data_IF_380300311932
#
_entry.id   IF_380300311932
#
_cell.length_a   1.000
_cell.length_b   1.000
_cell.length_c   1.000
_cell.angle_alpha   90.00
_cell.angle_beta   90.00
_cell.angle_gamma   90.00
#
_symmetry.space_group_name_H-M   'P 1'
#
loop_
_entity.id
_entity.type
_entity.pdbx_description
1 polymer ?
#
# COMPACT_ATOMS: atom_id res chain seq x y z
N UNK A 1 11.56 15.44 -6.39
CA UNK A 1 9.91 15.17 -5.80
C UNK A 1 10.20 14.81 -3.91
N UNK A 2 8.88 15.82 -3.59
CA UNK A 2 9.36 15.76 -2.14
C UNK A 2 8.57 14.40 -1.64
N UNK A 3 9.09 13.48 -0.89
CA UNK A 3 8.24 12.57 -0.68
C UNK A 3 7.10 12.45 0.16
N UNK A 4 6.25 11.71 0.03
CA UNK A 4 5.23 11.78 1.05
C UNK A 4 5.38 11.92 2.16
N UNK A 5 6.72 11.11 3.19
CA UNK A 5 7.19 11.27 4.42
C UNK A 5 7.47 12.94 4.57
N UNK A 6 7.72 13.39 3.98
CA UNK A 6 8.18 15.03 4.18
C UNK A 6 7.03 15.91 4.82
N UNK A 7 5.93 15.59 3.86
CA UNK A 7 4.56 16.20 3.79
C UNK A 7 3.67 15.73 5.38
N UNK A 8 3.83 14.64 5.84
CA UNK A 8 3.30 13.85 7.50
C UNK A 8 3.78 14.15 8.25
N UNK A 9 5.24 14.62 8.37
CA UNK A 9 6.06 14.99 9.55
C UNK A 9 5.93 16.71 10.14
N UNK A 10 4.68 17.46 9.26
CA UNK A 10 4.70 18.72 9.55
C UNK A 10 3.30 19.06 10.12
N UNK A 11 2.16 17.39 10.03
CA UNK A 11 0.71 17.14 9.99
C UNK A 11 1.09 16.53 11.94
N UNK A 12 -0.21 17.29 12.07
CA UNK A 12 -0.61 16.08 13.85
C UNK A 12 -1.94 15.62 13.41
N UNK A 13 -2.83 15.01 14.72
CA UNK A 13 -3.67 14.60 15.05
C UNK A 13 -4.62 14.55 13.92
N UNK A 14 -5.95 14.70 13.83
CA UNK A 14 -6.78 14.28 12.92
C UNK A 14 -6.14 15.14 10.82
N UNK A 15 -5.30 15.68 10.95
CA UNK A 15 -4.91 15.93 10.00
C UNK A 15 -3.80 14.79 9.41
N UNK A 16 -2.86 14.67 10.30
CA UNK A 16 -2.08 13.60 10.13
C UNK A 16 -3.05 11.97 9.52
N UNK A 17 -3.94 12.13 10.83
CA UNK A 17 -4.80 10.72 9.99
C UNK A 17 -5.32 10.75 8.81
N UNK A 18 -6.00 11.22 8.48
CA UNK A 18 -6.25 11.77 6.84
C UNK A 18 -5.22 11.71 5.81
N UNK A 19 -4.14 12.48 6.20
CA UNK A 19 -3.18 12.27 4.71
C UNK A 19 -2.26 10.91 4.81
N UNK A 20 -2.36 10.54 6.30
CA UNK A 20 -1.23 9.04 6.36
C UNK A 20 -2.50 7.99 5.77
N UNK A 21 -4.03 8.02 5.88
CA UNK A 21 -4.85 7.31 5.31
C UNK A 21 -4.83 7.14 3.62
N UNK A 22 -4.90 8.39 3.44
CA UNK A 22 -4.74 8.98 2.35
C UNK A 22 -3.63 8.12 1.46
N UNK A 23 -2.30 8.58 1.95
CA UNK A 23 -1.17 7.78 1.52
C UNK A 23 -1.24 6.33 1.44
N UNK A 24 -1.47 5.54 2.47
CA UNK A 24 -1.64 4.24 2.87
C UNK A 24 -2.82 3.50 1.59
N UNK A 25 -3.88 4.26 1.40
CA UNK A 25 -4.62 3.73 0.38
C UNK A 25 -3.57 3.73 -1.02
N UNK A 26 -2.98 4.74 -1.26
CA UNK A 26 -2.49 5.08 -2.50
C UNK A 26 -1.53 3.86 -2.87
N UNK A 27 -0.55 3.63 -1.84
CA UNK A 27 0.42 2.98 -2.15
C UNK A 27 0.09 1.55 -1.80
N UNK A 28 -0.55 0.98 -1.28
CA UNK A 28 -1.35 -0.33 -1.11
C UNK A 28 -2.12 -0.73 -2.45
N UNK A 29 -2.29 0.31 -2.81
CA UNK A 29 -3.48 0.09 -4.17
C UNK A 29 -2.13 -0.28 -5.39
N UNK A 30 -0.82 0.38 -5.29
CA UNK A 30 -0.51 0.21 -5.87
C UNK A 30 0.76 -0.61 -5.89
N UNK A 31 0.85 -1.61 -4.72
CA UNK A 31 1.15 -2.74 -4.19
C UNK A 31 0.93 -3.71 -4.74
N UNK A 32 -0.69 -3.91 -4.37
CA UNK A 32 -1.49 -4.82 -4.94
C UNK A 32 -1.29 -5.12 -6.46
N UNK A 33 -1.55 -4.00 -7.32
CA UNK A 33 -1.24 -4.22 -8.47
C UNK A 33 -0.04 -4.90 -8.90
N UNK A 34 1.30 -4.01 -8.47
CA UNK A 34 2.43 -4.75 -8.86
C UNK A 34 2.52 -6.16 -8.24
N UNK A 35 1.82 -6.62 -6.93
CA UNK A 35 2.21 -7.87 -6.65
C UNK A 35 1.27 -8.83 -7.74
N UNK A 36 0.02 -8.41 -7.84
CA UNK A 36 -0.59 -9.05 -8.90
C UNK A 36 0.03 -9.19 -10.66
N UNK A 37 0.68 -8.50 -10.58
CA UNK A 37 1.48 -8.55 -11.81
C UNK A 37 2.68 -9.60 -11.77
N UNK A 38 3.28 -9.37 -10.36
CA UNK A 38 4.37 -10.38 -10.40
C UNK A 38 4.10 -11.72 -10.14
N UNK A 39 2.73 -12.16 -9.99
CA UNK A 39 2.27 -13.82 -9.59
C UNK A 39 2.28 -13.99 -11.49
N UNK A 40 2.28 -13.39 -12.03
CA UNK A 40 2.98 -14.34 -13.36
C UNK A 40 4.26 -14.37 -13.92
N UNK A 41 5.11 -13.62 -13.20
CA UNK A 41 6.50 -13.77 -13.30
C UNK A 41 7.26 -15.04 -14.15
N UNK A 42 7.94 -15.19 -14.97
CA UNK A 42 8.76 -16.10 -15.69
C UNK A 42 9.88 -16.19 -14.31
N UNK A 43 10.26 -15.10 -13.40
CA UNK A 43 11.08 -15.79 -12.02
C UNK A 43 9.96 -16.55 -11.30
N UNK A 44 10.70 -17.78 -11.07
CA UNK A 44 9.53 -18.53 -9.95
C UNK A 44 9.77 -17.75 -8.73
N UNK A 45 10.81 -17.19 -8.04
CA UNK A 45 10.99 -16.83 -6.40
C UNK A 45 10.13 -15.91 -6.75
N UNK A 46 10.21 -14.52 -7.62
CA UNK A 46 9.56 -13.58 -7.97
C UNK A 46 7.79 -13.70 -7.53
N UNK A 47 7.76 -15.44 -8.49
CA UNK A 47 6.24 -15.44 -8.50
C UNK A 47 6.02 -15.92 -7.33
N UNK A 48 6.87 -16.81 -6.53
CA UNK A 48 6.55 -17.32 -5.50
C UNK A 48 6.21 -16.80 -4.02
N UNK A 49 7.53 -15.31 -3.99
CA UNK A 49 6.92 -13.67 -3.09
C UNK A 49 5.58 -13.05 -3.35
N UNK A 50 5.45 -13.33 -4.46
CA UNK A 50 4.62 -12.13 -4.89
C UNK A 50 3.27 -13.10 -4.87
N UNK A 51 2.72 -14.16 -5.25
CA UNK A 51 1.94 -15.16 -4.97
C UNK A 51 1.72 -15.48 -3.32
N UNK A 52 2.69 -15.49 -2.23
CA UNK A 52 2.35 -15.84 -1.09
C UNK A 52 2.06 -14.32 -0.02
N UNK A 53 2.46 -12.99 -0.61
CA UNK A 53 2.15 -11.84 0.23
C UNK A 53 0.87 -11.18 -0.30
N UNK A 54 0.32 -11.49 -1.93
CA UNK A 54 -0.89 -10.43 -2.52
C UNK A 54 -1.98 -10.86 -1.64
N UNK A 55 -2.41 -11.67 -0.84
CA UNK A 55 -3.56 -11.29 0.33
C UNK A 55 -3.11 -10.76 1.46
N UNK A 56 -1.73 -10.52 1.72
CA UNK A 56 -1.87 -9.39 3.28
C UNK A 56 -1.63 -8.34 2.56
N UNK A 57 -1.68 -8.03 1.49
CA UNK A 57 -1.43 -6.65 0.87
C UNK A 57 -3.26 -6.12 0.41
N UNK A 58 -3.77 -7.24 -0.09
CA UNK A 58 -5.36 -6.91 -0.44
C UNK A 58 -5.71 -7.07 0.69
N UNK A 59 -5.72 -7.57 1.87
CA UNK A 59 -6.63 -7.60 3.89
C UNK A 59 -6.05 -5.96 4.33
N UNK A 60 -4.52 -5.63 3.86
CA UNK A 60 -3.95 -4.08 4.13
C UNK A 60 -4.59 -3.06 3.64
N UNK A 61 -5.14 -3.46 2.12
CA UNK A 61 -6.09 -2.04 1.63
C UNK A 61 -7.44 -2.07 1.94
N UNK A 62 -8.05 -3.34 2.03
CA UNK A 62 -9.03 -3.12 2.99
C UNK A 62 -9.73 -2.61 4.23
N UNK A 63 -8.45 -2.96 4.82
CA UNK A 63 -8.39 -2.24 6.61
C UNK A 63 -8.31 -0.67 6.27
N UNK A 64 -7.51 -0.44 5.14
CA UNK A 64 -6.98 1.25 5.47
C UNK A 64 -8.29 2.20 4.99
N UNK A 65 -8.81 1.34 3.60
CA UNK A 65 -9.79 2.28 3.16
C UNK A 65 -11.03 1.81 3.76
N UNK A 66 -10.88 1.14 5.21
CA UNK A 66 -12.46 1.23 5.89
C UNK A 66 -12.18 2.30 6.95
N UNK A 67 -10.88 2.37 7.09
CA UNK A 67 -10.49 4.01 7.58
C UNK A 67 -11.08 5.53 6.92
N UNK A 68 -11.18 5.08 5.93
CA UNK A 68 -11.62 7.22 5.46
C UNK A 68 -13.19 7.06 5.19
N UNK A 69 -13.89 6.10 5.78
CA UNK A 69 -15.46 6.14 6.25
C UNK A 69 -15.69 7.05 6.97
#
# INVERSE_FOLDING_TARGET
AATASASLSKLSGKDFDLAYVKMMIEDHTKAVDMFNMATRSSDPEIKAFATKYLPTLKTHLTQVSALSK
#
